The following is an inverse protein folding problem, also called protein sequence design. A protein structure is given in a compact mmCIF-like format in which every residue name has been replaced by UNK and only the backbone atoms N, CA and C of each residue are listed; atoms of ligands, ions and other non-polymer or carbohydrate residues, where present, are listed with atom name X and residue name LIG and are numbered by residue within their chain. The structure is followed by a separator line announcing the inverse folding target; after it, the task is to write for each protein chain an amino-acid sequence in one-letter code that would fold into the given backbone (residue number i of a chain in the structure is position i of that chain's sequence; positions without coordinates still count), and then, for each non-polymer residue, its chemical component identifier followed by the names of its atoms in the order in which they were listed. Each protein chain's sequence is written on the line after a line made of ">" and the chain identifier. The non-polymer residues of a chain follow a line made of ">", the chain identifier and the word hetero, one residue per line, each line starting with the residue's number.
data_IF_683139433156
#
_entry.id   IF_683139433156
#
_cell.length_a   1.000
_cell.length_b   1.000
_cell.length_c   1.000
_cell.angle_alpha   90.00
_cell.angle_beta   90.00
_cell.angle_gamma   90.00
#
_symmetry.space_group_name_H-M   'P 1'
#
loop_
_entity.id
_entity.type
_entity.pdbx_description
1 polymer ?
#
# COMPACT_ATOMS: atom_id res chain seq x y z
N UNK A 1 1.66 -26.29 0.59
CA UNK A 1 2.46 -25.52 -0.28
C UNK A 1 3.72 -25.88 0.03
N UNK A 2 4.34 -25.96 1.28
CA UNK A 2 5.82 -26.33 1.63
C UNK A 2 6.11 -27.62 1.15
N UNK A 3 5.66 -28.25 0.85
CA UNK A 3 5.64 -30.04 0.50
C UNK A 3 5.65 -29.65 -0.85
N UNK A 4 4.70 -29.24 -1.48
CA UNK A 4 4.67 -29.57 -3.00
C UNK A 4 6.16 -28.38 -3.56
N UNK A 5 6.60 -27.31 -2.90
CA UNK A 5 7.71 -26.40 -3.03
C UNK A 5 8.74 -27.79 -2.98
N UNK A 6 9.00 -28.08 -2.22
CA UNK A 6 10.30 -29.21 -1.82
C UNK A 6 10.13 -30.55 -2.91
N UNK A 7 9.01 -30.76 -3.21
CA UNK A 7 8.79 -32.01 -4.45
C UNK A 7 9.38 -31.70 -5.48
N UNK A 8 8.97 -29.93 -6.21
CA UNK A 8 9.64 -29.24 -7.08
C UNK A 8 10.83 -29.01 -7.28
N UNK A 9 11.71 -28.47 -6.06
CA UNK A 9 13.12 -28.48 -5.70
C UNK A 9 13.66 -29.50 -5.98
N UNK A 10 13.47 -30.74 -5.48
CA UNK A 10 14.04 -31.84 -5.99
C UNK A 10 13.86 -32.95 -7.27
N UNK A 11 12.51 -32.02 -7.85
CA UNK A 11 12.96 -32.75 -9.10
C UNK A 11 13.57 -31.76 -10.08
N UNK A 12 13.23 -30.67 -9.52
CA UNK A 12 14.20 -29.33 -10.32
C UNK A 12 15.53 -30.51 -10.61
N UNK A 13 16.07 -30.32 -9.38
CA UNK A 13 17.62 -31.02 -9.33
C UNK A 13 18.06 -32.27 -9.83
N UNK A 14 16.73 -32.88 -9.52
CA UNK A 14 16.79 -34.31 -10.78
C UNK A 14 16.84 -33.86 -11.75
N UNK A 15 15.26 -33.39 -12.72
CA UNK A 15 15.78 -33.38 -13.58
C UNK A 15 16.44 -32.61 -14.41
N UNK A 16 17.01 -31.38 -14.00
CA UNK A 16 17.95 -30.64 -14.23
C UNK A 16 19.32 -30.04 -13.69
N UNK A 17 19.65 -31.01 -12.92
CA UNK A 17 20.82 -30.98 -12.66
C UNK A 17 22.06 -30.08 -12.75
N UNK A 18 22.94 -29.87 -12.45
CA UNK A 18 24.02 -28.37 -12.87
C UNK A 18 23.07 -27.52 -14.20
N UNK A 19 22.81 -27.99 -14.91
CA UNK A 19 22.07 -26.90 -15.77
C UNK A 19 20.99 -26.18 -15.35
N UNK A 20 20.71 -26.18 -14.09
CA UNK A 20 19.58 -25.51 -13.56
C UNK A 20 20.02 -24.48 -13.14
N UNK A 21 21.24 -23.85 -12.92
CA UNK A 21 22.05 -22.87 -12.85
C UNK A 21 21.69 -21.64 -13.83
N UNK A 22 22.07 -22.34 -14.91
CA UNK A 22 21.97 -21.74 -15.97
C UNK A 22 20.26 -21.54 -16.75
N UNK A 23 19.46 -22.06 -16.04
CA UNK A 23 18.07 -22.27 -16.82
C UNK A 23 17.59 -20.25 -15.64
N UNK A 24 18.07 -19.65 -15.48
CA UNK A 24 17.81 -18.26 -14.46
C UNK A 24 16.71 -18.18 -14.77
N UNK A 25 15.40 -17.60 -15.70
CA UNK A 25 13.92 -17.82 -15.43
C UNK A 25 13.51 -19.13 -14.71
N UNK A 26 14.09 -20.33 -14.38
CA UNK A 26 13.13 -21.45 -13.72
C UNK A 26 14.10 -21.43 -12.06
N UNK A 27 15.18 -20.90 -11.62
CA UNK A 27 15.84 -20.65 -10.55
C UNK A 27 15.28 -19.43 -10.08
N UNK A 28 14.67 -18.21 -10.95
CA UNK A 28 14.15 -17.32 -10.43
C UNK A 28 12.77 -17.82 -9.90
N UNK A 29 11.77 -18.34 -10.55
CA UNK A 29 10.79 -19.22 -9.55
C UNK A 29 10.41 -19.63 -8.65
N UNK A 30 12.01 -20.44 -8.56
CA UNK A 30 12.09 -21.32 -7.37
C UNK A 30 12.53 -20.46 -6.19
N UNK A 31 13.31 -19.02 -6.42
CA UNK A 31 12.88 -18.28 -5.58
C UNK A 31 12.27 -17.49 -5.24
N UNK A 32 11.59 -17.30 -5.95
CA UNK A 32 9.60 -16.66 -5.69
C UNK A 32 9.35 -17.73 -4.81
N UNK A 33 8.75 -18.78 -5.19
CA UNK A 33 8.33 -19.95 -4.21
C UNK A 33 8.99 -20.04 -3.41
N UNK A 34 10.16 -19.73 -2.44
CA UNK A 34 10.68 -19.84 -1.18
C UNK A 34 10.44 -18.47 -0.80
N UNK A 35 10.77 -16.94 -1.54
CA UNK A 35 10.75 -16.02 -0.85
C UNK A 35 8.91 -16.05 -0.45
N UNK A 36 8.15 -16.00 -1.17
CA UNK A 36 6.54 -16.41 -1.12
C UNK A 36 6.36 -17.07 0.39
N UNK A 37 7.21 -18.13 0.53
CA UNK A 37 6.73 -18.96 1.67
C UNK A 37 7.51 -18.34 2.53
N UNK A 38 8.37 -17.41 2.56
CA UNK A 38 9.22 -16.82 3.88
C UNK A 38 8.17 -16.07 4.64
N UNK A 39 8.11 -15.20 3.51
CA UNK A 39 6.75 -13.71 3.65
C UNK A 39 5.49 -14.45 4.52
N UNK A 40 4.98 -15.15 4.08
CA UNK A 40 3.74 -16.03 4.73
C UNK A 40 4.51 -16.55 6.03
N UNK A 41 5.24 -16.90 6.76
CA UNK A 41 6.05 -17.65 8.02
C UNK A 41 6.22 -16.40 8.44
N UNK A 42 7.16 -15.47 8.15
CA UNK A 42 7.85 -14.15 8.64
C UNK A 42 6.08 -13.59 9.20
N UNK A 43 5.30 -13.45 8.50
CA UNK A 43 4.03 -12.31 8.06
C UNK A 43 3.46 -13.48 9.82
N UNK A 44 3.25 -14.61 9.93
CA UNK A 44 2.76 -15.62 11.03
C UNK A 44 3.23 -15.57 12.19
N UNK A 45 4.65 -15.26 12.33
CA UNK A 45 5.14 -15.20 13.25
C UNK A 45 5.51 -14.18 13.80
N UNK A 46 5.81 -12.87 13.04
CA UNK A 46 5.19 -11.56 13.52
C UNK A 46 4.21 -11.66 13.97
N UNK A 47 3.07 -11.80 13.76
CA UNK A 47 1.70 -11.60 13.99
C UNK A 47 1.74 -12.03 15.59
N UNK A 48 2.26 -13.43 15.45
CA UNK A 48 2.15 -14.49 17.33
C UNK A 48 3.06 -13.49 18.02
N UNK A 49 4.08 -13.04 17.61
CA UNK A 49 4.96 -12.26 18.58
C UNK A 49 4.51 -11.38 18.99
N UNK A 50 3.84 -10.50 18.35
CA UNK A 50 3.42 -8.88 18.70
C UNK A 50 1.85 -9.70 19.21
N UNK A 51 1.33 -10.44 19.91
CA UNK A 51 0.31 -10.76 20.69
C UNK A 51 -1.14 -11.09 20.32
N UNK A 52 -0.89 -11.56 18.80
CA UNK A 52 -2.09 -11.85 17.62
C UNK A 52 -3.15 -10.87 17.64
N UNK A 53 -2.85 -9.51 18.26
CA UNK A 53 -3.95 -7.96 18.05
C UNK A 53 -5.19 -8.52 17.06
N UNK A 54 -6.07 -8.37 17.27
CA UNK A 54 -7.01 -8.03 16.59
C UNK A 54 -7.17 -7.01 15.13
N UNK A 55 -6.73 -6.05 15.51
CA UNK A 55 -6.33 -4.97 14.71
C UNK A 55 -5.51 -5.18 13.48
N UNK A 56 -4.89 -5.97 13.54
CA UNK A 56 -3.66 -6.24 12.34
C UNK A 56 -4.25 -7.78 11.92
N UNK A 57 -4.97 -8.10 12.02
CA UNK A 57 -5.78 -9.51 11.85
C UNK A 57 -5.76 -9.27 9.86
N UNK A 58 -6.50 -8.28 9.44
CA UNK A 58 -6.50 -7.85 8.07
C UNK A 58 -5.28 -7.43 7.59
N UNK A 59 -4.27 -7.24 8.37
CA UNK A 59 -2.54 -7.12 7.84
C UNK A 59 -1.80 -8.28 7.34
N UNK A 60 -2.41 -8.82 8.26
CA UNK A 60 -1.73 -10.86 8.51
C UNK A 60 -2.51 -11.39 7.52
N UNK A 61 -3.59 -11.27 7.39
CA UNK A 61 -4.49 -12.08 6.24
C UNK A 61 -4.05 -11.38 4.71
N UNK A 62 -4.04 -10.67 4.84
CA UNK A 62 -3.87 -9.94 3.41
C UNK A 62 -2.54 -10.14 2.89
N UNK A 63 -1.27 -10.03 3.74
CA UNK A 63 -0.14 -10.25 3.19
C UNK A 63 0.29 -12.41 3.19
N UNK A 64 -0.32 -13.00 3.63
CA UNK A 64 0.11 -14.67 4.05
C UNK A 64 -1.37 -14.81 2.97
N UNK A 65 -2.21 -14.24 2.33
CA UNK A 65 -3.13 -14.77 1.54
C UNK A 65 -2.38 -14.75 0.03
N UNK A 66 -1.86 -13.07 -0.23
CA UNK A 66 -1.03 -12.76 -1.63
C UNK A 66 0.15 -13.04 -1.75
N UNK A 67 0.91 -13.41 -0.19
CA UNK A 67 2.06 -14.59 -0.47
C UNK A 67 1.75 -15.87 -0.75
N UNK A 68 0.76 -16.56 -0.27
CA UNK A 68 0.58 -17.67 -1.10
C UNK A 68 0.10 -17.94 -2.23
N UNK A 69 -0.41 -17.22 -2.45
CA UNK A 69 -1.16 -17.02 -3.76
C UNK A 69 -0.33 -16.85 -5.30
N UNK A 70 1.03 -15.95 -4.94
CA UNK A 70 2.50 -15.58 -5.50
C UNK A 70 3.37 -16.90 -5.69
N UNK A 71 2.98 -18.04 -4.32
CA UNK A 71 3.94 -19.44 -4.37
C UNK A 71 3.22 -19.86 -5.05
N UNK A 72 1.50 -19.97 -5.95
CA UNK A 72 1.14 -20.77 -6.75
C UNK A 72 1.47 -20.29 -8.09
N UNK A 73 1.09 -19.11 -8.85
CA UNK A 73 1.58 -18.72 -9.77
C UNK A 73 3.06 -19.00 -9.96
N UNK A 74 4.04 -18.63 -9.12
CA UNK A 74 4.89 -18.95 -9.09
C UNK A 74 5.32 -20.94 -9.52
N UNK A 75 4.72 -21.32 -9.03
CA UNK A 75 4.90 -22.83 -9.20
C UNK A 75 3.93 -23.02 -10.50
N UNK A 76 2.48 -22.68 -11.14
CA UNK A 76 2.34 -22.80 -12.21
C UNK A 76 3.42 -22.37 -13.29
N UNK A 77 4.33 -21.18 -13.08
CA UNK A 77 4.72 -20.79 -14.00
C UNK A 77 6.05 -21.97 -14.39
N UNK A 78 6.65 -22.45 -12.98
CA UNK A 78 7.73 -23.33 -13.51
C UNK A 78 7.03 -24.73 -14.10
N UNK A 79 6.39 -24.95 -13.80
CA UNK A 79 5.59 -26.24 -14.12
C UNK A 79 5.29 -25.70 -16.41
N UNK A 80 4.77 -24.35 -16.13
CA UNK A 80 4.31 -24.73 -17.83
C UNK A 80 5.83 -24.50 -18.43
N UNK A 81 7.26 -24.21 -17.75
CA UNK A 81 8.32 -23.55 -18.94
C UNK A 81 9.30 -24.76 -18.10
N UNK A 82 8.66 -26.57 -17.71
CA UNK A 82 9.91 -27.20 -17.14
C UNK A 82 10.08 -28.24 -18.44
N UNK A 83 11.58 -28.11 -18.93
CA UNK A 83 11.64 -29.17 -20.06
C UNK A 83 10.88 -30.60 -19.84
N UNK A 84 11.04 -31.01 -19.18
CA UNK A 84 10.57 -32.50 -19.39
C UNK A 84 9.00 -32.51 -19.10
N UNK A 85 8.40 -32.10 -20.34
CA UNK A 85 6.38 -32.27 -20.71
C UNK A 85 5.82 -33.14 -19.45
N UNK A 86 6.81 -34.09 -19.34
CA UNK A 86 5.65 -35.66 -19.24
C UNK A 86 6.11 -35.45 -17.36
N UNK A 87 7.06 -35.09 -16.57
CA UNK A 87 7.54 -34.80 -15.76
C UNK A 87 6.49 -33.55 -15.05
N UNK A 88 6.31 -32.10 -15.95
CA UNK A 88 5.49 -31.49 -15.64
C UNK A 88 3.95 -31.58 -15.45
N UNK A 89 3.78 -32.40 -15.95
CA UNK A 89 2.12 -33.11 -16.32
C UNK A 89 2.31 -33.90 -15.35
N UNK A 90 2.88 -35.09 -14.73
CA UNK A 90 3.05 -35.62 -13.30
C UNK A 90 2.99 -34.77 -12.21
N UNK A 91 3.69 -33.76 -11.97
CA UNK A 91 3.88 -32.67 -10.96
C UNK A 91 2.68 -32.19 -10.89
N UNK A 92 2.16 -31.82 -11.91
CA UNK A 92 0.93 -30.89 -12.05
C UNK A 92 -0.48 -31.19 -11.79
N UNK A 93 -0.76 -32.91 -12.18
CA UNK A 93 -1.57 -33.49 -10.96
C UNK A 93 -1.67 -34.30 -9.97
N UNK A 94 -0.27 -34.10 -9.39
CA UNK A 94 0.24 -33.88 -7.84
C UNK A 94 0.04 -33.21 -7.48
N UNK A 95 0.47 -31.85 -7.56
CA UNK A 95 0.25 -30.69 -7.01
C UNK A 95 -1.03 -30.14 -6.92
N UNK A 96 -1.47 -29.55 -7.67
CA UNK A 96 -2.94 -29.37 -8.78
C UNK A 96 -3.52 -30.22 -9.46
N UNK A 97 -4.26 -31.00 -8.24
CA UNK A 97 -5.09 -31.98 -8.65
C UNK A 97 -6.88 -31.18 -9.33
N UNK A 98 -6.88 -29.96 -8.43
CA UNK A 98 -8.30 -29.66 -8.75
C UNK A 98 -7.95 -28.25 -9.37
N UNK A 99 -6.33 -27.84 -10.31
CA UNK A 99 -5.90 -26.54 -10.90
C UNK A 99 -5.49 -25.56 -9.71
N UNK A 100 -5.74 -24.26 -9.93
CA UNK A 100 -5.02 -23.51 -9.03
C UNK A 100 -6.47 -22.96 -7.97
N UNK A 101 -6.39 -23.19 -6.72
CA UNK A 101 -7.30 -22.86 -5.89
C UNK A 101 -7.25 -21.54 -4.99
N UNK A 102 -6.15 -21.57 -5.03
CA UNK A 102 -5.66 -19.98 -4.29
C UNK A 102 -6.12 -18.56 -4.47
N UNK A 103 -6.74 -18.43 -4.33
CA UNK A 103 -7.28 -16.63 -5.20
C UNK A 103 -6.26 -15.56 -4.19
N UNK A 104 -5.90 -14.60 -4.64
CA UNK A 104 -5.69 -13.18 -4.19
C UNK A 104 -6.07 -13.13 -2.77
N UNK A 105 -5.71 -11.73 -1.89
CA UNK A 105 -6.45 -11.24 -0.80
C UNK A 105 -7.64 -10.48 -1.13
N UNK A 106 -8.96 -10.84 -0.45
CA UNK A 106 -10.16 -9.97 -1.20
C UNK A 106 -10.18 -8.28 -1.12
N UNK A 107 -11.00 -7.85 -2.13
CA UNK A 107 -10.50 -6.28 -1.86
C UNK A 107 -11.75 -5.75 -0.80
N UNK A 108 -12.48 -6.59 0.21
CA UNK A 108 -12.57 -6.33 1.29
C UNK A 108 -11.56 -6.15 2.51
N UNK A 109 -10.94 -6.89 2.46
CA UNK A 109 -9.29 -7.13 3.36
C UNK A 109 -8.69 -6.12 2.92
N UNK A 110 -8.20 -5.74 1.49
CA UNK A 110 -7.28 -4.40 1.10
C UNK A 110 -8.37 -3.34 1.44
N UNK A 111 -9.26 -3.50 1.55
CA UNK A 111 -10.11 -1.84 2.12
C UNK A 111 -9.80 -1.69 3.52
N UNK A 112 -9.85 -2.90 4.63
CA UNK A 112 -9.94 -2.97 6.05
C UNK A 112 -8.33 -2.20 6.10
N UNK A 113 -7.13 -2.92 5.82
CA UNK A 113 -5.67 -2.41 5.50
C UNK A 113 -5.71 -0.85 5.27
N UNK A 114 -6.59 -0.43 3.77
CA UNK A 114 -6.21 0.80 3.55
C UNK A 114 -6.79 1.64 4.63
N UNK A 115 -7.59 1.19 5.20
CA UNK A 115 -8.56 2.01 6.06
C UNK A 115 -7.39 2.23 7.54
N UNK A 116 -6.81 0.95 8.21
CA UNK A 116 -6.33 1.27 9.14
C UNK A 116 -4.71 1.81 8.93
N UNK A 117 -4.48 2.14 7.39
CA UNK A 117 -3.22 2.76 7.27
C UNK A 117 -3.46 4.51 7.12
N UNK A 118 -4.95 4.55 7.14
CA UNK A 118 -5.02 6.11 6.81
C UNK A 118 -5.19 6.40 8.00
N UNK A 119 -5.69 5.93 9.30
CA UNK A 119 -6.31 6.48 10.54
C UNK A 119 -4.99 6.15 11.41
N UNK A 120 -5.01 7.39 12.51
CA UNK A 120 -4.13 7.04 13.62
C UNK A 120 -4.25 5.62 14.31
N UNK A 121 -3.56 4.92 14.46
CA UNK A 121 -3.53 3.29 15.31
C UNK A 121 -2.54 3.28 15.41
N UNK A 122 -2.96 2.27 16.20
CA UNK A 122 -1.66 0.86 16.66
C UNK A 122 -1.15 -0.09 15.64
N UNK A 123 -1.91 -0.18 14.76
CA UNK A 123 -1.22 -0.86 13.85
C UNK A 123 -0.13 -0.19 12.73
N UNK A 124 -0.83 1.11 12.58
CA UNK A 124 0.38 1.81 11.22
C UNK A 124 1.30 1.59 12.64
N UNK A 125 1.09 2.44 14.29
CA UNK A 125 2.39 2.69 14.82
C UNK A 125 3.60 1.52 15.17
N UNK A 126 2.96 -0.08 15.08
CA UNK A 126 3.67 -1.29 15.09
C UNK A 126 4.18 -1.29 13.38
N UNK A 127 3.74 -1.11 12.76
CA UNK A 127 4.55 -1.05 10.86
C UNK A 127 5.68 -0.31 10.75
N UNK A 128 5.30 1.16 11.94
CA UNK A 128 6.41 2.06 11.39
C UNK A 128 7.46 2.24 12.59
N UNK A 129 7.25 1.41 13.94
CA UNK A 129 8.14 1.33 14.98
C UNK A 129 9.73 1.01 14.27
N UNK A 130 10.38 1.94 14.63
CA UNK A 130 12.24 1.81 14.55
C UNK A 130 12.12 2.56 13.31
N UNK A 131 11.60 3.34 12.43
CA UNK A 131 11.48 4.10 11.25
C UNK A 131 12.21 5.47 11.76
N UNK A 132 12.38 6.00 11.26
CA UNK A 132 12.98 7.44 11.80
C UNK A 132 11.73 8.53 11.08
N UNK A 133 11.50 8.76 11.95
CA UNK A 133 9.92 10.12 11.49
C UNK A 133 10.64 11.43 11.81
N UNK A 134 11.09 12.11 11.03
CA UNK A 134 11.45 13.71 11.38
C UNK A 134 10.09 14.54 12.11
N UNK A 135 10.01 15.46 13.08
CA UNK A 135 8.72 16.17 13.55
C UNK A 135 8.88 17.14 12.86
N UNK A 136 9.83 18.14 11.97
CA UNK A 136 9.80 18.88 11.12
C UNK A 136 8.60 18.44 10.30
N UNK A 137 8.00 20.27 10.15
CA UNK A 137 6.69 20.67 9.09
C UNK A 137 7.44 20.79 7.66
N UNK A 138 9.02 21.21 7.81
CA UNK A 138 9.69 21.71 6.40
C UNK A 138 10.48 20.29 6.17
N UNK A 139 10.06 19.12 6.79
CA UNK A 139 10.81 17.61 6.08
C UNK A 139 9.86 16.97 5.15
N UNK A 140 10.34 16.58 3.99
CA UNK A 140 8.76 15.72 3.27
C UNK A 140 8.53 14.79 3.47
N UNK A 141 9.14 13.77 4.57
CA UNK A 141 8.47 12.69 5.12
C UNK A 141 7.86 13.27 6.93
N UNK A 142 8.62 13.88 7.52
CA UNK A 142 8.05 14.39 9.12
C UNK A 142 6.06 15.61 8.73
N UNK A 143 5.91 16.62 7.70
CA UNK A 143 5.12 16.69 7.05
C UNK A 143 3.72 16.21 7.01
N UNK A 144 4.12 14.63 6.77
CA UNK A 144 2.74 13.89 6.73
C UNK A 144 2.08 13.84 7.75
N UNK A 145 2.85 13.30 8.86
CA UNK A 145 2.56 13.28 10.35
C UNK A 145 1.23 14.22 10.69
N UNK A 146 1.67 15.75 10.15
CA UNK A 146 0.74 16.86 10.69
C UNK A 146 0.22 16.75 9.62
N UNK A 147 0.23 16.63 8.04
CA UNK A 147 -0.82 16.56 7.51
C UNK A 147 -1.98 15.79 7.85
N UNK A 148 -1.87 14.34 7.73
CA UNK A 148 -3.16 13.73 8.33
C UNK A 148 -3.72 13.90 9.57
N UNK A 149 -3.11 14.70 11.01
CA UNK A 149 -3.41 15.14 11.97
C UNK A 149 -4.48 16.25 11.53
N UNK A 150 -4.11 17.44 11.03
CA UNK A 150 -4.59 18.39 10.50
C UNK A 150 -5.99 18.41 9.29
N UNK A 151 -6.29 17.47 8.62
CA UNK A 151 -7.02 16.78 8.19
C UNK A 151 -7.79 15.98 8.78
N UNK A 152 -7.59 15.21 9.43
CA UNK A 152 -8.35 14.62 10.80
C UNK A 152 -9.31 15.23 11.65
N UNK A 153 -8.37 16.74 11.93
CA UNK A 153 -8.89 17.50 12.75
C UNK A 153 -10.48 18.39 12.53
N UNK A 154 -10.16 18.51 10.93
CA UNK A 154 -10.57 19.82 10.07
C UNK A 154 -12.02 19.03 9.10
N UNK A 155 -12.10 17.39 9.25
CA UNK A 155 -13.11 16.46 8.77
C UNK A 155 -14.14 17.10 8.90
N UNK A 156 -14.94 17.41 9.58
CA UNK A 156 -16.12 18.01 10.17
C UNK A 156 -16.69 18.89 9.43
N UNK A 157 -15.64 20.01 9.71
CA UNK A 157 -16.23 21.33 8.82
C UNK A 157 -15.88 21.35 7.23
N UNK A 158 -14.81 20.66 7.03
CA UNK A 158 -14.66 20.41 5.21
C UNK A 158 -16.15 19.90 4.91
N UNK A 159 -16.77 18.27 5.69
CA UNK A 159 -18.16 18.16 5.24
C UNK A 159 -19.28 18.88 5.85
N UNK A 160 -19.17 19.91 6.27
CA UNK A 160 -19.99 21.07 6.60
C UNK A 160 -19.90 21.77 5.55
N UNK A 161 -19.21 22.48 4.91
CA UNK A 161 -18.77 22.95 3.74
C UNK A 161 -18.88 22.01 2.41
N UNK A 162 -18.86 21.29 2.59
CA UNK A 162 -19.26 20.47 1.41
C UNK A 162 -20.77 19.77 0.83
N UNK A 163 -21.41 20.17 2.45
CA UNK A 163 -22.55 19.78 2.41
C UNK A 163 -23.33 21.15 2.12
N UNK A 164 -22.73 22.55 1.87
CA UNK A 164 -23.62 23.54 1.91
C UNK A 164 -23.24 23.84 0.32
N UNK A 165 -22.08 23.67 -0.06
CA UNK A 165 -22.25 23.55 -1.78
C UNK A 165 -22.84 22.83 -2.31
N UNK A 166 -23.66 21.33 -1.81
CA UNK A 166 -24.46 20.65 -2.51
C UNK A 166 -25.55 21.44 -2.43
N UNK A 167 -25.69 22.12 -1.23
CA UNK A 167 -27.54 22.86 -0.80
C UNK A 167 -27.42 24.50 -1.93
N UNK A 168 -26.22 24.11 -2.50
CA UNK A 168 -26.20 26.09 -3.31
C UNK A 168 -26.18 26.82 -2.50
N UNK A 169 -25.48 26.95 -1.25
CA UNK A 169 -25.72 27.72 -0.47
C UNK A 169 -24.31 29.15 -0.63
N UNK A 170 -23.40 28.53 -1.81
CA UNK A 170 -22.10 29.76 -2.50
C UNK A 170 -21.98 30.12 -4.02
N UNK A 171 -21.63 31.31 -4.28
CA UNK A 171 -22.03 31.54 -5.26
C UNK A 171 -20.29 31.35 -6.10
N UNK A 172 -19.65 30.89 -5.29
CA UNK A 172 -18.27 30.49 -5.30
C UNK A 172 -17.92 29.50 -6.46
N UNK A 173 -17.13 29.63 -6.95
CA UNK A 173 -16.84 28.14 -7.58
C UNK A 173 -15.76 27.54 -7.27
N UNK A 174 -14.42 28.18 -6.78
CA UNK A 174 -13.61 27.54 -5.80
C UNK A 174 -13.44 27.24 -4.65
N UNK A 175 -12.61 26.40 -4.69
CA UNK A 175 -12.63 25.69 -2.78
C UNK A 175 -12.58 26.67 -2.00
N UNK A 176 -11.30 27.70 -2.54
CA UNK A 176 -10.89 28.40 -1.44
C UNK A 176 -11.84 30.05 -0.88
N UNK A 177 -12.25 30.29 -2.37
CA UNK A 177 -13.52 31.54 -2.78
C UNK A 177 -15.19 31.18 -1.50
N UNK A 178 -14.82 29.80 -1.35
CA UNK A 178 -16.30 28.92 -0.69
C UNK A 178 -15.73 29.40 0.69
N UNK A 179 -14.52 29.32 0.86
CA UNK A 179 -14.09 28.89 2.59
C UNK A 179 -14.18 30.49 3.22
N UNK A 180 -13.72 31.11 2.10
CA UNK A 180 -13.41 32.66 2.63
C UNK A 180 -15.43 33.55 2.75
N UNK A 181 -16.07 32.86 1.74
CA UNK A 181 -17.54 33.42 1.83
C UNK A 181 -18.48 32.80 3.13
N UNK A 182 -18.14 31.35 3.29
CA UNK A 182 -18.41 30.59 4.51
C UNK A 182 -18.34 31.36 5.87
N UNK A 183 -16.77 32.45 5.87
CA UNK A 183 -16.47 32.81 6.63
C UNK A 183 -17.13 34.36 7.00
N UNK A 184 -17.37 34.98 5.55
CA UNK A 184 -18.09 36.11 6.00
C UNK A 184 -19.38 36.15 5.85
N UNK A 185 -20.30 34.49 5.84
CA UNK A 185 -21.89 34.35 5.77
C UNK A 185 -21.71 33.92 7.05
N UNK A 186 -21.15 33.87 8.09
CA UNK A 186 -21.11 33.16 9.61
C UNK A 186 -21.23 31.80 9.69
N UNK A 187 -20.83 31.17 8.54
CA UNK A 187 -20.80 29.87 8.43
C UNK A 187 -20.41 28.68 9.15
N UNK A 188 -19.02 29.26 9.25
CA UNK A 188 -17.51 29.04 9.84
C UNK A 188 -16.93 29.98 11.33
N UNK A 189 -16.65 29.88 11.67
CA UNK A 189 -15.60 30.43 13.09
C UNK A 189 -14.42 31.38 12.07
N UNK A 190 -13.87 31.95 12.69
CA UNK A 190 -12.10 32.21 12.34
C UNK A 190 -11.18 30.72 12.64
N UNK A 191 -11.47 30.02 13.90
CA UNK A 191 -10.65 28.91 13.85
C UNK A 191 -10.95 28.18 13.23
N UNK A 192 -12.13 28.16 12.76
CA UNK A 192 -12.18 27.05 11.75
C UNK A 192 -11.50 27.44 10.61
N UNK A 193 -11.46 28.62 10.53
CA UNK A 193 -11.24 29.18 8.97
C UNK A 193 -9.60 28.90 8.79
N UNK A 194 -8.76 29.17 9.91
CA UNK A 194 -7.86 28.51 10.44
C UNK A 194 -7.16 27.32 10.04
N UNK A 195 -7.78 26.75 10.42
CA UNK A 195 -7.41 25.28 10.50
C UNK A 195 -7.89 24.53 9.30
N UNK A 196 -8.71 25.10 8.51
CA UNK A 196 -9.12 24.26 7.30
C UNK A 196 -8.23 24.91 6.10
N UNK A 197 -7.75 26.36 6.59
CA UNK A 197 -6.55 26.74 5.59
C UNK A 197 -5.30 25.76 5.67
N UNK A 198 -4.69 26.17 6.91
CA UNK A 198 -3.79 24.81 7.11
C UNK A 198 -3.79 23.79 6.55
N UNK A 199 -4.90 23.28 7.21
CA UNK A 199 -4.83 21.45 6.62
C UNK A 199 -4.91 21.73 5.12
N UNK A 200 -5.53 22.17 4.64
CA UNK A 200 -5.26 22.31 2.80
C UNK A 200 -3.54 22.72 2.24
N UNK A 201 -3.32 23.80 3.39
CA UNK A 201 -1.31 23.94 2.95
C UNK A 201 -0.69 22.82 3.41
N UNK A 202 -1.11 21.76 4.24
CA UNK A 202 -0.11 20.94 5.06
C UNK A 202 -0.22 19.68 3.38
N UNK A 203 -1.91 19.27 3.36
CA UNK A 203 -1.66 18.83 2.35
C UNK A 203 -1.45 18.71 0.62
N UNK A 204 -1.42 19.79 0.75
CA UNK A 204 -0.90 20.73 -0.66
C UNK A 204 0.54 20.54 -0.37
N UNK A 205 1.47 20.69 0.32
CA UNK A 205 2.99 20.37 0.84
C UNK A 205 3.32 18.69 0.61
N UNK A 206 1.73 17.70 1.08
CA UNK A 206 2.36 16.66 0.81
C UNK A 206 2.16 15.94 -0.52
N UNK A 207 1.24 16.81 -1.42
CA UNK A 207 0.78 15.61 -2.61
C UNK A 207 2.21 16.46 -3.78
N UNK A 208 2.31 17.56 -3.62
CA UNK A 208 3.47 18.36 -4.40
C UNK A 208 4.70 17.89 -4.96
N UNK A 209 4.79 17.43 -5.73
CA UNK A 209 6.29 17.07 -6.13
C UNK A 209 7.02 17.88 -6.77
N UNK A 210 8.51 17.74 -7.01
CA UNK A 210 9.31 18.37 -7.98
C UNK A 210 8.57 18.64 -9.15
N UNK A 211 8.84 20.06 -9.14
CA UNK A 211 8.12 20.41 -11.07
C UNK A 211 9.98 20.70 -11.46
N UNK A 212 10.12 20.38 -12.58
CA UNK A 212 11.38 20.27 -13.23
C UNK A 212 10.67 21.07 -14.78
N UNK A 213 11.86 22.35 -15.09
CA UNK A 213 12.23 22.76 -16.33
C UNK A 213 12.54 22.05 -17.73
N UNK A 214 12.12 22.19 -18.39
CA UNK A 214 11.47 21.51 -19.69
C UNK A 214 12.79 20.35 -20.00
N UNK A 215 14.20 21.16 -19.76
CA UNK A 215 15.35 20.69 -19.48
C UNK A 215 16.11 19.54 -18.36
N UNK A 216 15.24 19.46 -17.68
CA UNK A 216 15.86 18.35 -16.04
C UNK A 216 16.90 19.70 -15.45
N UNK A 217 16.80 20.43 -15.56
CA UNK A 217 17.85 21.39 -15.20
C UNK A 217 18.28 21.55 -14.04
N UNK A 218 17.01 22.55 -13.61
CA UNK A 218 16.28 23.08 -12.41
C UNK A 218 14.55 22.73 -12.09
N UNK A 219 14.84 22.44 -10.63
CA UNK A 219 13.23 22.66 -10.46
C UNK A 219 12.97 24.02 -9.79
N UNK A 220 11.69 24.12 -9.54
CA UNK A 220 10.77 25.36 -9.24
C UNK A 220 11.04 25.97 -8.04
N UNK A 221 11.77 26.01 -7.18
CA UNK A 221 12.03 26.23 -5.67
C UNK A 221 10.83 26.64 -5.21
N UNK A 222 10.01 27.36 -6.14
CA UNK A 222 8.43 28.35 -5.66
C UNK A 222 7.29 27.22 -6.08
N UNK A 223 7.44 26.52 -6.32
CA UNK A 223 6.10 25.37 -6.28
C UNK A 223 5.19 25.40 -5.29
N UNK A 224 5.25 25.53 -4.36
CA UNK A 224 4.93 25.83 -2.71
C UNK A 224 3.99 26.79 -2.59
N UNK A 225 4.47 27.81 -3.26
CA UNK A 225 4.21 29.32 -3.09
C UNK A 225 2.87 29.49 -4.52
N UNK A 226 3.10 28.57 -4.95
CA UNK A 226 2.03 28.89 -6.38
C UNK A 226 0.36 28.49 -6.70
N UNK A 227 -0.09 29.72 -6.68
CA UNK A 227 -1.24 29.71 -6.46
C UNK A 227 -2.14 29.09 -7.73
N UNK A 228 -2.13 28.11 -7.16
CA UNK A 228 -3.32 27.24 -7.52
C UNK A 228 -4.40 26.57 -6.70
N UNK A 229 -5.25 27.13 -6.33
CA UNK A 229 -6.72 26.73 -5.88
C UNK A 229 -7.59 27.88 -5.24
#
# INVERSE_FOLDING_TARGET
>A
MSSAFALLSDMAMFSLGGSLKFREKLSARLGDMLSGLYIATASLKRFERDGAPKEDIAVMSWAVENALYDVQVAMDGFLANLPSRGLAWILRRVIFPWGLTLKPASDRTGTKVARAMMEPGATRERLTRGMYVPKSEADPVGVLDHALQAILATEPVEQKLRKLARDGKFKSITARERLAEALQTGLINQEEFDAVTRARKLKRDVIMVDDFDKKLEQHDDKLLQRLIF
#
